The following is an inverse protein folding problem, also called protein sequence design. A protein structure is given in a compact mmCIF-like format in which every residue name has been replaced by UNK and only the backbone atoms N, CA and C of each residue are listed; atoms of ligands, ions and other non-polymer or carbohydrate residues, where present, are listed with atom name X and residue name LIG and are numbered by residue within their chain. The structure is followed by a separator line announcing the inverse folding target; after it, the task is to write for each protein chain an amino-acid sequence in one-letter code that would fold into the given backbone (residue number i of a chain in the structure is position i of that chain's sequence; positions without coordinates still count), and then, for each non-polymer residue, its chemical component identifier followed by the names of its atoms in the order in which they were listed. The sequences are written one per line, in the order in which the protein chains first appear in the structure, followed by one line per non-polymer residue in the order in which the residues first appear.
data_IF_046604260571
#
_entry.id   IF_046604260571
#
_cell.length_a   1.000
_cell.length_b   1.000
_cell.length_c   1.000
_cell.angle_alpha   90.00
_cell.angle_beta   90.00
_cell.angle_gamma   90.00
#
_symmetry.space_group_name_H-M   'P 1'
#
loop_
_entity.id
_entity.type
_entity.pdbx_description
1 polymer ?
#
# COMPACT_ATOMS: atom_id res chain seq x y z
N UNK A 1 19.80 4.91 20.42
CA UNK A 1 18.13 4.71 21.31
C UNK A 1 17.76 5.73 20.29
N UNK A 2 17.20 5.05 19.06
CA UNK A 2 15.71 6.20 18.72
C UNK A 2 14.90 5.62 18.76
N UNK A 3 13.57 6.36 19.25
CA UNK A 3 12.06 6.07 19.40
C UNK A 3 11.35 6.62 18.11
N UNK A 4 10.89 4.89 17.69
CA UNK A 4 10.23 4.64 16.71
C UNK A 4 8.86 4.80 16.92
N UNK A 5 8.20 5.81 16.77
CA UNK A 5 6.58 5.98 17.01
C UNK A 5 5.93 6.55 15.89
N UNK A 6 6.26 5.73 14.52
CA UNK A 6 5.27 5.84 13.68
C UNK A 6 3.89 4.46 13.07
N UNK A 7 3.29 4.64 12.60
CA UNK A 7 2.63 3.82 12.09
C UNK A 7 2.66 3.38 10.83
N UNK A 8 4.31 2.24 11.13
CA UNK A 8 5.12 1.54 10.29
C UNK A 8 4.36 0.48 9.44
N UNK A 9 3.96 0.30 8.42
CA UNK A 9 3.79 -0.51 7.61
C UNK A 9 4.83 -1.72 7.65
N UNK A 10 4.40 -2.88 8.18
CA UNK A 10 5.83 -3.36 8.93
C UNK A 10 6.39 -4.31 7.29
N UNK A 11 5.78 -3.99 5.99
CA UNK A 11 5.72 -4.66 4.83
C UNK A 11 4.49 -4.45 3.91
N UNK A 12 4.97 -4.71 1.92
CA UNK A 12 4.20 -4.08 1.40
C UNK A 12 2.58 -4.80 1.41
N UNK A 13 2.57 -6.02 1.82
CA UNK A 13 1.45 -6.94 1.73
C UNK A 13 0.49 -6.20 3.23
N UNK A 14 1.16 -5.62 3.27
CA UNK A 14 0.17 -5.12 4.96
C UNK A 14 -0.63 -3.90 4.36
N UNK A 15 -0.10 -3.02 3.24
CA UNK A 15 -0.85 -1.91 2.19
C UNK A 15 -2.34 -2.72 2.51
N UNK A 16 -2.83 -3.31 1.73
CA UNK A 16 -3.96 -3.83 1.89
C UNK A 16 -5.33 -3.97 2.91
N UNK A 17 -4.31 -4.62 4.36
CA UNK A 17 -5.97 -4.43 5.26
C UNK A 17 -5.41 -3.53 5.98
N UNK A 18 -4.60 -2.72 5.95
CA UNK A 18 -4.07 -1.73 7.24
C UNK A 18 -4.14 -0.37 6.65
N UNK A 19 -4.47 0.23 5.34
CA UNK A 19 -4.71 1.63 4.85
C UNK A 19 -5.92 1.69 4.47
N UNK A 20 -6.87 2.33 5.30
CA UNK A 20 -8.02 2.65 5.29
C UNK A 20 -8.21 4.52 4.57
N UNK A 21 -7.11 5.14 4.54
CA UNK A 21 -6.68 6.80 4.46
C UNK A 21 -5.18 7.37 3.74
N UNK A 22 -5.36 7.92 3.16
CA UNK A 22 -4.48 8.97 2.78
C UNK A 22 -4.21 10.34 2.90
N UNK A 23 -2.94 11.14 3.49
CA UNK A 23 -2.93 12.45 3.49
C UNK A 23 -2.52 13.09 2.56
N UNK A 24 -2.72 14.29 1.83
CA UNK A 24 -1.67 15.30 1.15
C UNK A 24 -0.95 15.65 1.88
N UNK A 25 0.33 15.97 1.57
CA UNK A 25 1.39 16.54 2.52
C UNK A 25 0.94 17.72 2.56
N UNK A 26 0.78 18.46 1.42
CA UNK A 26 1.01 20.45 1.74
C UNK A 26 -0.17 20.41 3.10
N UNK A 27 -1.37 20.15 2.36
CA UNK A 27 -2.39 20.99 3.58
C UNK A 27 -2.92 20.01 4.58
N UNK A 28 -2.39 18.92 4.68
CA UNK A 28 -2.93 17.51 5.57
C UNK A 28 -4.59 16.85 5.67
N UNK A 29 -4.68 17.09 4.36
CA UNK A 29 -6.19 16.42 4.11
C UNK A 29 -6.45 14.94 4.21
N UNK A 30 -7.17 14.93 4.78
CA UNK A 30 -7.32 13.17 4.58
C UNK A 30 -8.20 12.58 3.38
N UNK A 31 -7.66 11.55 2.63
CA UNK A 31 -8.70 11.15 1.54
C UNK A 31 -8.81 9.84 2.06
N UNK A 32 -9.95 9.24 1.71
CA UNK A 32 -10.45 7.62 2.24
C UNK A 32 -10.03 6.87 0.71
N UNK A 33 -9.77 5.57 0.98
CA UNK A 33 -9.41 4.80 0.07
C UNK A 33 -10.22 3.73 -0.30
N UNK A 34 -10.57 3.28 -1.62
CA UNK A 34 -11.19 2.46 -1.94
C UNK A 34 -10.79 1.00 -2.61
N UNK A 35 -10.94 -0.21 -2.01
CA UNK A 35 -10.31 -1.64 -2.04
C UNK A 35 -11.53 -2.69 -2.98
N UNK A 36 -10.36 -2.50 -4.32
CA UNK A 36 -11.12 -3.37 -4.72
C UNK A 36 -10.20 -5.01 -5.57
N UNK A 37 -10.76 -5.88 -4.89
CA UNK A 37 -10.26 -6.92 -4.73
C UNK A 37 -9.73 -8.04 -6.03
N UNK A 38 -9.28 -9.13 -6.49
CA UNK A 38 -8.21 -9.64 -7.45
C UNK A 38 -10.07 -10.05 -8.08
N UNK A 39 -10.15 -10.07 -9.08
CA UNK A 39 -12.18 -10.51 -9.43
C UNK A 39 -13.06 -9.65 -9.25
N UNK A 40 -13.08 -8.28 -8.90
CA UNK A 40 -13.84 -7.00 -8.82
C UNK A 40 -14.95 -7.16 -10.10
N UNK A 41 -15.96 -6.68 -10.07
CA UNK A 41 -17.01 -6.40 -11.07
C UNK A 41 -16.37 -5.25 -11.34
N UNK A 42 -15.70 -4.08 -11.03
CA UNK A 42 -14.93 -2.89 -11.19
C UNK A 42 -13.65 -3.44 -12.21
N UNK A 43 -13.22 -2.47 -13.33
CA UNK A 43 -12.27 -2.66 -13.85
C UNK A 43 -11.02 -2.23 -12.73
N UNK A 44 -9.62 -2.22 -13.07
CA UNK A 44 -8.51 -1.91 -12.78
C UNK A 44 -8.51 -0.17 -13.22
N UNK A 45 -7.82 0.62 -12.52
CA UNK A 45 -7.83 1.96 -12.52
C UNK A 45 -6.28 2.44 -12.77
N UNK A 46 -6.11 3.90 -13.44
CA UNK A 46 -5.31 4.64 -13.10
C UNK A 46 -4.84 5.45 -12.42
N UNK A 47 -4.07 5.11 -11.43
CA UNK A 47 -3.20 5.63 -10.63
C UNK A 47 -3.65 5.23 -9.42
N UNK A 48 -4.04 3.47 -9.19
CA UNK A 48 -4.24 3.03 -8.62
C UNK A 48 -2.76 2.15 -8.02
N UNK A 49 -2.98 1.74 -6.53
CA UNK A 49 -1.99 0.98 -5.89
C UNK A 49 -2.74 -0.70 -6.38
N UNK A 50 -1.63 -1.50 -7.04
CA UNK A 50 -1.88 -2.84 -7.40
C UNK A 50 -0.99 -3.44 -6.05
N UNK A 51 -1.68 -4.17 -5.77
CA UNK A 51 -0.74 -5.20 -3.71
C UNK A 51 -0.99 -6.44 -4.50
N UNK A 52 -0.31 -6.72 -4.25
CA UNK A 52 0.14 -8.61 -4.25
C UNK A 52 0.70 -9.19 -2.64
N UNK A 53 0.13 -10.49 -2.70
CA UNK A 53 -0.06 -11.24 -1.32
C UNK A 53 1.35 -11.58 -1.22
N UNK A 54 1.52 -12.00 0.02
CA UNK A 54 2.82 -12.83 -0.04
C UNK A 54 2.91 -14.63 -0.42
N UNK A 55 4.24 -14.58 -0.79
CA UNK A 55 3.91 -15.78 -2.00
C UNK A 55 5.29 -16.86 -1.68
N UNK A 56 5.37 -17.40 -1.15
CA UNK A 56 6.62 -18.26 -0.46
C UNK A 56 7.81 -17.34 -0.35
N UNK A 57 8.80 -17.68 -0.51
CA UNK A 57 10.10 -16.90 -0.42
C UNK A 57 10.47 -16.01 -1.27
N UNK A 58 9.63 -16.23 -2.53
CA UNK A 58 9.85 -15.53 -3.75
C UNK A 58 8.93 -13.83 -3.57
N UNK A 59 7.86 -13.75 -2.89
CA UNK A 59 7.24 -12.63 -2.28
C UNK A 59 7.36 -12.78 -0.49
N UNK A 60 8.35 -12.91 0.02
CA UNK A 60 7.55 -13.06 1.27
C UNK A 60 6.89 -11.92 2.34
N UNK A 61 7.33 -10.89 1.36
CA UNK A 61 6.85 -9.24 1.74
C UNK A 61 5.36 -8.46 1.19
N UNK A 62 5.50 -9.49 -0.05
CA UNK A 62 4.17 -9.23 -1.17
C UNK A 62 5.18 -7.97 -2.39
N UNK A 63 4.23 -7.50 -2.88
CA UNK A 63 4.84 -6.19 -3.59
C UNK A 63 4.09 -5.35 -3.73
N UNK A 64 4.09 -4.09 -4.51
CA UNK A 64 3.44 -2.96 -4.56
C UNK A 64 3.74 -2.03 -5.67
N UNK A 65 3.01 -1.66 -6.38
CA UNK A 65 3.19 -1.38 -7.93
C UNK A 65 2.06 0.17 -8.10
N UNK A 66 2.34 0.89 -8.66
CA UNK A 66 1.29 1.99 -9.22
C UNK A 66 0.73 1.66 -11.13
N UNK A 67 -0.59 1.55 -10.74
CA UNK A 67 -0.97 1.51 -12.40
C UNK A 67 -0.80 2.67 -12.95
N UNK A 68 -0.51 2.76 -14.21
CA UNK A 68 -0.19 4.09 -14.61
C UNK A 68 -0.94 4.03 -15.97
N UNK A 69 -0.96 2.90 -16.88
CA UNK A 69 -2.04 2.87 -17.62
C UNK A 69 -3.12 2.02 -17.74
N UNK A 70 -4.14 1.74 -17.90
CA UNK A 70 -5.36 0.66 -18.11
C UNK A 70 -5.63 0.96 -19.43
N UNK A 71 -5.35 -0.45 -20.48
CA UNK A 71 -5.40 -0.53 -21.24
C UNK A 71 -6.73 -1.42 -21.80
N UNK A 72 -6.82 -2.26 -23.11
CA UNK A 72 -8.12 -2.71 -23.44
C UNK A 72 -8.28 -4.23 -22.67
N UNK A 73 -7.19 -5.00 -22.48
CA UNK A 73 -6.83 -6.26 -21.94
C UNK A 73 -5.55 -6.38 -20.73
N UNK A 74 -4.87 -4.91 -20.15
CA UNK A 74 -3.56 -4.99 -19.68
C UNK A 74 -3.72 -3.87 -18.93
N UNK A 75 -2.66 -3.22 -17.71
CA UNK A 75 -2.59 -2.38 -17.25
C UNK A 75 -0.64 -2.16 -17.53
N UNK A 76 -0.24 -1.49 -17.68
CA UNK A 76 1.07 -1.01 -17.33
C UNK A 76 1.42 -0.41 -16.02
N UNK A 77 2.48 -1.24 -15.49
CA UNK A 77 2.67 -0.68 -13.77
C UNK A 77 4.37 0.13 -13.84
N UNK A 78 4.36 0.98 -12.62
CA UNK A 78 5.65 1.54 -12.52
C UNK A 78 6.12 1.02 -11.11
N UNK A 79 6.79 0.71 -10.68
CA UNK A 79 7.21 -0.21 -9.48
C UNK A 79 8.77 -0.39 -9.33
N UNK A 80 9.41 -0.45 -8.01
CA UNK A 80 10.57 -0.88 -7.94
C UNK A 80 10.64 -1.58 -6.89
N UNK A 81 11.90 -2.71 -6.71
CA UNK A 81 11.86 -3.73 -6.33
C UNK A 81 11.64 -4.87 -6.82
N UNK A 82 11.49 -4.86 -8.06
CA UNK A 82 10.50 -6.10 -8.63
C UNK A 82 11.73 -6.65 -9.67
N UNK A 83 11.86 -6.05 -10.68
CA UNK A 83 13.39 -6.68 -11.32
C UNK A 83 14.04 -5.55 -11.76
N UNK A 84 15.50 -5.82 -12.37
CA UNK A 84 16.21 -4.61 -12.21
C UNK A 84 16.69 -3.75 -13.48
N UNK A 85 15.99 -4.36 -14.34
CA UNK A 85 16.09 -3.53 -15.90
C UNK A 85 15.88 -2.05 -15.31
N UNK A 86 16.59 -1.42 -16.83
CA UNK A 86 15.65 -0.18 -17.16
C UNK A 86 14.85 0.23 -17.69
N UNK A 87 13.57 0.67 -17.75
CA UNK A 87 12.62 1.09 -18.42
C UNK A 87 12.84 2.32 -19.88
N UNK A 88 12.34 1.71 -20.44
CA UNK A 88 12.51 2.15 -22.17
C UNK A 88 11.38 3.31 -21.83
N UNK A 89 10.01 3.38 -21.61
CA UNK A 89 9.41 4.29 -21.09
C UNK A 89 8.71 4.85 -19.62
N UNK A 90 7.80 5.22 -19.65
CA UNK A 90 6.86 5.67 -18.25
C UNK A 90 6.14 4.45 -17.61
N UNK A 91 6.91 3.03 -17.92
CA UNK A 91 6.44 1.93 -17.22
C UNK A 91 7.54 0.78 -17.12
N UNK A 92 7.37 0.24 -15.77
CA UNK A 92 8.09 -1.14 -15.86
C UNK A 92 7.86 -2.21 -16.70
N UNK A 93 6.24 -2.70 -16.36
CA UNK A 93 5.86 -3.48 -17.34
C UNK A 93 4.29 -3.73 -17.60
N UNK A 94 4.10 -4.74 -18.58
CA UNK A 94 2.66 -4.57 -19.07
C UNK A 94 2.07 -6.15 -18.28
N UNK A 95 1.35 -6.24 -17.62
CA UNK A 95 0.48 -7.02 -16.59
C UNK A 95 -1.26 -7.39 -17.50
N UNK A 96 -1.23 -8.53 -18.12
CA UNK A 96 -2.48 -9.33 -18.58
C UNK A 96 -3.69 -8.55 -17.78
N UNK A 97 -5.05 -8.54 -17.64
CA UNK A 97 -6.08 -8.58 -17.50
C UNK A 97 -7.20 -9.38 -18.06
N UNK A 98 -8.08 -10.51 -17.34
CA UNK A 98 -9.17 -10.86 -18.41
C UNK A 98 -10.63 -10.33 -17.93
N UNK A 99 -12.12 -9.91 -18.48
CA UNK A 99 -13.05 -9.83 -17.82
C UNK A 99 -13.80 -11.31 -18.15
N UNK A 100 -13.98 -11.56 -16.95
CA UNK A 100 -14.61 -13.23 -17.02
C UNK A 100 -16.03 -13.04 -15.66
N UNK A 101 -16.92 -13.57 -16.44
CA UNK A 101 -18.24 -13.55 -15.69
C UNK A 101 -19.26 -12.33 -14.83
N UNK A 102 -18.68 -11.04 -15.32
CA UNK A 102 -18.76 -9.90 -14.65
C UNK A 102 -17.96 -9.12 -13.93
N UNK A 103 -16.72 -9.64 -13.80
CA UNK A 103 -15.42 -9.91 -13.20
C UNK A 103 -13.90 -9.51 -13.46
N UNK A 104 -13.25 -8.74 -13.23
CA UNK A 104 -11.27 -8.36 -14.01
C UNK A 104 -10.44 -9.05 -12.76
N UNK A 105 -9.96 -9.68 -13.77
CA UNK A 105 -9.06 -10.30 -12.58
C UNK A 105 -7.53 -10.08 -13.77
N UNK A 106 -6.62 -9.71 -12.67
CA UNK A 106 -5.12 -9.23 -13.40
C UNK A 106 -5.02 -10.47 -13.00
N UNK A 107 -3.71 -10.75 -13.91
CA UNK A 107 -3.28 -12.00 -13.85
C UNK A 107 -1.64 -12.12 -14.15
N UNK A 108 -0.84 -12.18 -12.98
CA UNK A 108 0.21 -11.85 -12.60
C UNK A 108 1.31 -13.60 -12.24
N UNK A 109 2.59 -13.58 -12.61
CA UNK A 109 3.26 -14.84 -11.87
C UNK A 109 3.16 -14.98 -10.20
N UNK A 110 2.68 -13.88 -9.58
CA UNK A 110 2.78 -14.25 -8.20
C UNK A 110 0.80 -13.48 -7.92
N UNK A 111 -0.08 -14.18 -7.01
CA UNK A 111 -1.07 -13.79 -6.68
C UNK A 111 -1.24 -11.84 -6.14
N UNK A 112 -2.41 -11.86 -7.04
CA UNK A 112 -2.49 -10.07 -6.62
C UNK A 112 -3.90 -9.92 -5.63
N UNK A 113 -3.76 -9.54 -4.87
CA UNK A 113 -4.49 -9.16 -4.01
C UNK A 113 -5.79 -8.05 -4.49
N UNK A 114 -5.73 -7.01 -5.15
CA UNK A 114 -6.13 -6.19 -5.61
C UNK A 114 -5.50 -4.96 -5.85
N UNK A 115 -7.06 -3.91 -6.13
CA UNK A 115 -5.79 -2.48 -6.53
C UNK A 115 -6.56 -1.62 -5.37
N UNK A 116 -5.97 -0.76 -4.85
CA UNK A 116 -6.67 0.58 -4.15
C UNK A 116 -6.47 2.02 -4.64
N UNK A 117 -7.10 2.62 -4.89
CA UNK A 117 -7.53 3.70 -5.38
C UNK A 117 -7.96 4.63 -4.16
N UNK A 118 -7.93 6.03 -4.46
CA UNK A 118 -8.18 7.12 -4.02
C UNK A 118 -10.13 7.50 -3.98
N UNK A 119 -10.52 7.77 -2.81
CA UNK A 119 -11.82 7.97 -3.06
C UNK A 119 -11.92 9.46 -3.79
N UNK A 120 -12.57 10.17 -4.86
CA UNK A 120 -12.49 11.40 -5.20
C UNK A 120 -11.43 12.00 -5.35
N UNK A 121 -10.42 11.46 -6.43
CA UNK A 121 -9.86 11.74 -7.29
C UNK A 121 -9.40 12.97 -7.37
N UNK A 122 -10.65 13.73 -8.08
CA UNK A 122 -10.69 15.21 -8.92
C UNK A 122 -9.98 15.97 -7.73
N UNK A 123 -9.97 15.85 -6.40
CA UNK A 123 -9.40 16.90 -5.42
C UNK A 123 -7.71 16.20 -4.64
N UNK A 124 -7.12 14.83 -5.33
CA UNK A 124 -5.81 14.83 -5.28
C UNK A 124 -4.97 15.75 -5.95
N UNK A 125 -5.51 16.23 -6.93
CA UNK A 125 -4.38 17.49 -7.87
C UNK A 125 -3.73 17.96 -7.31
N UNK A 126 -2.15 17.99 -7.68
CA UNK A 126 -1.15 19.00 -7.00
C UNK A 126 -2.00 20.78 -6.86
N UNK A 127 -1.89 21.06 -5.40
CA UNK A 127 -2.19 22.59 -4.91
C UNK A 127 -1.15 23.46 -5.84
N UNK A 128 -1.63 24.38 -6.54
CA UNK A 128 -1.00 25.72 -6.91
C UNK A 128 0.18 25.76 -6.13
N UNK A 129 1.14 26.56 -6.83
CA UNK A 129 2.64 27.03 -5.83
C UNK A 129 1.89 28.13 -5.06
N UNK A 130 0.43 28.81 -5.70
CA UNK A 130 0.93 30.00 -4.66
C UNK A 130 -0.23 29.15 -2.98
N UNK A 131 -1.13 28.65 -3.28
CA UNK A 131 -1.81 27.85 -2.49
C UNK A 131 -0.40 26.98 -1.07
N UNK A 132 0.60 26.64 -1.62
CA UNK A 132 1.61 25.89 -1.36
C UNK A 132 2.03 26.81 0.03
N UNK A 133 2.82 27.67 -0.89
CA UNK A 133 3.37 28.62 -0.27
C UNK A 133 2.71 29.64 0.46
N UNK A 134 1.32 30.11 0.66
CA UNK A 134 0.67 29.90 1.82
C UNK A 134 0.13 29.24 2.95
N UNK A 135 0.17 27.66 2.35
CA UNK A 135 0.14 26.99 3.92
C UNK A 135 1.56 26.69 4.26
N UNK A 136 2.68 26.76 3.75
CA UNK A 136 4.29 26.91 4.33
C UNK A 136 4.03 28.01 5.16
N UNK A 137 3.51 29.24 4.92
CA UNK A 137 3.86 30.57 5.83
C UNK A 137 3.14 30.14 7.01
N UNK A 138 2.11 29.57 7.05
CA UNK A 138 1.05 29.51 8.16
C UNK A 138 1.03 28.53 8.76
N UNK A 139 1.85 27.16 8.27
CA UNK A 139 1.63 26.06 9.06
C UNK A 139 3.00 25.69 9.67
N UNK A 140 3.94 26.00 8.84
CA UNK A 140 6.02 25.48 8.94
C UNK A 140 5.79 24.48 7.37
N UNK A 141 6.89 23.96 8.25
CA UNK A 141 7.55 22.84 6.95
C UNK A 141 7.50 21.43 7.27
N UNK A 142 6.47 20.91 8.85
CA UNK A 142 6.52 19.82 9.12
C UNK A 142 5.18 18.71 8.61
N UNK A 143 5.04 17.83 8.25
CA UNK A 143 3.83 17.15 8.21
C UNK A 143 3.38 15.97 9.76
N UNK A 144 2.85 16.55 10.30
CA UNK A 144 1.94 16.08 11.12
C UNK A 144 1.09 14.92 10.22
N UNK A 145 1.45 13.30 10.43
CA UNK A 145 0.08 12.55 9.44
C UNK A 145 -0.59 12.52 11.07
N UNK A 146 -2.07 13.07 10.57
CA UNK A 146 -2.94 13.26 11.71
C UNK A 146 -4.26 12.11 11.03
N UNK A 147 -3.99 11.59 9.81
CA UNK A 147 -4.93 10.84 9.27
C UNK A 147 -4.61 9.42 10.04
N UNK A 148 -5.17 9.20 10.66
CA UNK A 148 -5.74 7.57 11.23
C UNK A 148 -6.72 6.91 11.46
N UNK A 149 -7.04 5.22 11.15
CA UNK A 149 -7.89 4.71 11.59
C UNK A 149 -7.82 4.85 13.17
N UNK A 150 -8.57 4.82 13.08
CA UNK A 150 -9.41 4.54 15.18
C UNK A 150 -9.52 3.26 15.35
N UNK A 151 -8.65 2.52 14.42
CA UNK A 151 -8.03 0.97 15.20
C UNK A 151 -7.03 1.23 16.20
N UNK A 152 -7.28 1.61 17.18
CA UNK A 152 -6.57 1.15 18.70
C UNK A 152 -6.17 0.27 18.56
N UNK A 153 -6.12 -1.03 18.38
CA UNK A 153 -6.15 -2.36 18.55
C UNK A 153 -4.81 -2.41 19.97
N UNK A 154 -5.68 -2.35 21.16
CA UNK A 154 -4.92 -3.00 22.09
C UNK A 154 -3.25 -3.50 21.76
N UNK A 155 -2.40 -2.52 22.30
CA UNK A 155 -0.88 -3.52 22.90
C UNK A 155 -1.05 -3.97 23.83
N UNK A 156 -1.26 -5.82 23.64
CA UNK A 156 -0.93 -6.84 24.39
C UNK A 156 0.62 -6.74 24.28
N UNK A 157 1.39 -7.03 25.44
CA UNK A 157 2.55 -6.87 25.14
C UNK A 157 3.10 -7.76 24.39
N UNK A 158 4.00 -8.14 23.68
CA UNK A 158 4.58 -9.06 23.06
C UNK A 158 5.43 -10.05 24.03
N UNK A 159 5.66 -9.23 25.26
CA UNK A 159 6.79 -9.60 26.45
C UNK A 159 6.49 -10.76 27.48
N UNK A 160 4.86 -11.29 26.40
CA UNK A 160 4.74 -13.06 27.33
C UNK A 160 4.78 -14.22 26.29
N UNK A 161 5.23 -14.02 25.25
CA UNK A 161 5.79 -15.40 24.77
C UNK A 161 7.07 -15.65 24.65
N UNK A 162 7.85 -14.88 25.01
CA UNK A 162 9.26 -15.06 25.03
C UNK A 162 9.74 -15.56 26.47
N UNK A 163 8.91 -15.20 27.56
CA UNK A 163 9.33 -16.17 28.55
C UNK A 163 8.78 -17.27 28.87
N UNK A 164 7.39 -17.98 28.09
CA UNK A 164 6.80 -19.20 27.94
C UNK A 164 7.79 -20.03 27.38
N UNK A 165 8.44 -19.34 26.11
CA UNK A 165 9.19 -20.55 25.24
C UNK A 165 10.71 -20.83 26.51
N UNK A 166 10.71 -19.80 27.43
CA UNK A 166 12.47 -20.06 28.22
C UNK A 166 11.87 -21.06 29.14
N UNK A 167 11.09 -21.08 30.04
CA UNK A 167 10.27 -21.88 30.66
C UNK A 167 10.05 -23.30 30.29
N UNK A 168 9.67 -23.90 29.19
CA UNK A 168 9.50 -25.10 28.85
C UNK A 168 10.86 -25.53 28.16
N UNK A 169 11.53 -24.93 27.85
CA UNK A 169 13.05 -25.22 27.30
C UNK A 169 14.06 -25.87 28.20
N UNK A 170 13.86 -25.42 29.64
CA UNK A 170 14.61 -25.29 30.88
C UNK A 170 14.02 -26.54 31.67
N UNK A 171 13.12 -27.04 31.47
CA UNK A 171 12.57 -28.60 31.89
C UNK A 171 12.20 -29.71 31.50
N UNK A 172 12.91 -29.78 29.59
CA UNK A 172 13.24 -30.74 28.75
C UNK A 172 14.73 -30.99 28.88
N UNK A 173 15.61 -30.29 29.76
CA UNK A 173 17.45 -30.98 29.54
C UNK A 173 17.47 -30.58 31.35
N UNK A 174 16.81 -31.79 32.02
CA UNK A 174 17.23 -31.71 33.02
C UNK A 174 17.33 -33.57 33.88
#
# INVERSE_FOLDING_TARGET
MINENYSHLRIYADIWTEIDYVQRVNDKKCFSVKKYSNGSPNPPQNESLLIYNRSGIALPFGHVAIIVDVLPNSIRVAEENYDSYLWIGNYAREIPYKYLNGNYYIEDKYPIAGWISIIDYNQTKPLDQYTINNIIKLNGTSPDFICSNNSIYHFISFYYYFIIIFFLLKNYYM
#
